data_IF_813809594490
#
_entry.id   IF_813809594490
#
_cell.length_a   1.000
_cell.length_b   1.000
_cell.length_c   1.000
_cell.angle_alpha   90.00
_cell.angle_beta   90.00
_cell.angle_gamma   90.00
#
_symmetry.space_group_name_H-M   'P 1'
#
loop_
_entity.id
_entity.type
_entity.pdbx_description
1 polymer ?
#
# COMPACT_ATOMS: atom_id res chain seq x y z
N UNK A 1 15.58 3.81 -19.25
CA UNK A 1 15.91 3.89 -17.96
C UNK A 1 17.30 3.83 -17.54
N UNK A 2 17.99 5.10 -17.00
CA UNK A 2 19.17 4.54 -16.23
C UNK A 2 19.39 3.28 -15.51
N UNK A 3 20.42 2.44 -16.14
CA UNK A 3 21.01 1.58 -15.47
C UNK A 3 21.35 1.57 -14.09
N UNK A 4 20.86 0.69 -12.78
CA UNK A 4 21.20 1.01 -11.35
C UNK A 4 23.05 0.06 -11.86
N UNK A 5 23.89 1.61 -11.89
CA UNK A 5 25.54 0.65 -11.58
C UNK A 5 26.07 0.17 -10.90
N UNK A 6 25.59 0.10 -9.78
CA UNK A 6 26.60 -1.09 -8.71
C UNK A 6 25.84 -1.56 -7.61
N UNK A 7 25.72 -2.67 -6.97
CA UNK A 7 25.02 -3.25 -6.18
C UNK A 7 25.76 -2.49 -4.71
N UNK A 8 24.89 -2.78 -3.71
CA UNK A 8 25.40 -2.06 -1.95
C UNK A 8 26.54 -3.17 -1.96
N UNK A 9 26.60 -4.63 -2.25
CA UNK A 9 27.35 -5.33 -2.07
C UNK A 9 29.25 -5.05 -2.80
N UNK A 10 29.03 -4.91 -3.73
CA UNK A 10 29.96 -3.92 -4.95
C UNK A 10 30.75 -2.31 -4.17
N UNK A 11 29.90 -1.78 -3.61
CA UNK A 11 29.78 -0.27 -2.77
C UNK A 11 30.67 -0.49 -1.83
N UNK A 12 30.38 -1.76 -1.22
CA UNK A 12 30.78 -2.35 0.03
C UNK A 12 32.27 -2.44 -0.08
N UNK A 13 32.50 -3.58 -0.72
CA UNK A 13 33.96 -3.94 -1.35
C UNK A 13 34.90 -2.59 -1.47
N UNK A 14 34.53 -1.92 -2.53
CA UNK A 14 35.02 -0.79 -2.90
C UNK A 14 35.58 0.57 -1.82
N UNK A 15 34.16 0.33 -0.49
CA UNK A 15 34.73 0.83 0.26
C UNK A 15 35.54 0.56 1.27
N UNK A 16 35.95 -0.97 1.66
CA UNK A 16 36.47 -1.54 2.54
C UNK A 16 37.88 -1.38 2.04
N UNK A 17 38.24 -1.62 0.78
CA UNK A 17 39.19 -1.41 0.06
C UNK A 17 40.20 -0.27 -0.10
N UNK A 18 38.93 1.44 -0.31
CA UNK A 18 39.27 2.78 0.16
C UNK A 18 39.64 2.86 1.30
N UNK A 19 39.73 2.08 2.47
CA UNK A 19 39.70 2.01 3.60
C UNK A 19 41.19 2.10 3.71
N UNK A 20 41.38 0.15 3.08
CA UNK A 20 42.65 0.19 3.54
C UNK A 20 44.02 0.22 2.68
N UNK A 21 43.38 0.91 1.20
CA UNK A 21 44.51 1.56 0.69
C UNK A 21 44.72 2.63 0.27
N UNK A 22 43.58 3.81 0.73
CA UNK A 22 43.17 4.50 0.72
C UNK A 22 42.80 4.85 -1.08
N UNK A 23 42.20 5.97 -0.93
CA UNK A 23 41.16 6.35 -2.66
C UNK A 23 41.95 6.48 -3.74
N UNK A 24 42.86 5.54 -4.35
CA UNK A 24 43.84 5.39 -5.26
C UNK A 24 43.33 5.57 -7.01
N UNK A 25 43.88 5.88 -8.01
CA UNK A 25 43.69 5.91 -9.03
C UNK A 25 43.23 4.83 -9.82
N UNK A 26 44.51 3.51 -9.50
CA UNK A 26 44.09 2.11 -10.00
C UNK A 26 42.55 1.60 -9.40
N UNK A 27 42.69 2.10 -8.03
CA UNK A 27 40.96 1.77 -7.46
C UNK A 27 39.83 2.56 -8.17
N UNK A 28 39.92 3.25 -8.81
CA UNK A 28 38.85 4.59 -9.30
C UNK A 28 38.59 3.55 -10.85
N UNK A 29 39.83 3.45 -11.92
CA UNK A 29 39.73 2.61 -12.42
C UNK A 29 39.61 0.90 -12.70
N UNK A 30 39.86 0.17 -11.53
CA UNK A 30 39.26 -0.96 -11.23
C UNK A 30 38.09 -1.27 -11.09
N UNK A 31 37.26 0.03 -10.47
CA UNK A 31 35.50 -0.03 -9.70
C UNK A 31 34.92 0.70 -11.28
N UNK A 32 35.52 0.86 -12.05
CA UNK A 32 34.95 1.83 -13.12
C UNK A 32 33.97 3.15 -12.74
N UNK A 33 34.83 3.88 -11.98
CA UNK A 33 34.11 4.66 -10.70
C UNK A 33 35.27 5.84 -10.57
N UNK A 34 34.17 6.91 -11.04
CA UNK A 34 35.53 8.08 -10.45
C UNK A 34 35.43 8.26 -8.85
N UNK A 35 36.85 8.69 -8.46
CA UNK A 35 37.40 8.81 -7.11
C UNK A 35 36.42 9.71 -6.55
N UNK A 36 35.54 10.59 -6.50
CA UNK A 36 34.60 11.20 -5.89
C UNK A 36 33.39 10.62 -5.01
N UNK A 37 33.26 9.27 -6.34
CA UNK A 37 32.23 8.22 -6.04
C UNK A 37 32.65 7.23 -4.81
N UNK A 38 33.70 6.76 -5.07
CA UNK A 38 34.62 5.84 -4.06
C UNK A 38 34.76 7.00 -2.53
N UNK A 39 34.94 8.01 -2.62
CA UNK A 39 35.10 8.83 -1.12
C UNK A 39 33.91 9.14 -0.71
N UNK A 40 32.61 9.25 -1.39
CA UNK A 40 31.49 9.29 -1.00
C UNK A 40 30.48 7.86 -0.61
N UNK A 41 31.33 6.86 -0.91
CA UNK A 41 31.05 5.55 0.08
C UNK A 41 32.06 5.07 1.20
N UNK A 42 32.80 5.64 1.08
CA UNK A 42 33.93 5.57 1.84
C UNK A 42 33.13 6.51 3.19
N UNK A 43 32.82 7.07 3.30
CA UNK A 43 32.20 8.24 3.85
C UNK A 43 30.30 8.07 4.48
N UNK A 44 29.84 7.15 3.92
CA UNK A 44 28.49 6.50 4.10
C UNK A 44 29.05 4.96 4.49
N UNK A 45 29.96 4.32 4.72
CA UNK A 45 30.46 2.67 4.55
C UNK A 45 29.28 1.98 5.39
N UNK A 46 29.15 2.79 7.26
CA UNK A 46 28.39 1.98 8.04
C UNK A 46 26.81 1.70 7.33
N UNK A 47 26.54 3.02 6.89
CA UNK A 47 24.78 2.75 5.87
C UNK A 47 25.33 1.67 4.89
N UNK A 48 26.06 1.47 4.40
CA UNK A 48 25.66 0.78 2.95
C UNK A 48 26.16 -0.73 4.13
N UNK A 49 26.68 -0.87 4.98
CA UNK A 49 26.73 -2.02 5.31
C UNK A 49 25.79 -2.87 6.39
N UNK A 50 25.07 -1.85 6.95
CA UNK A 50 23.67 -2.06 7.37
C UNK A 50 22.54 -2.07 6.04
N UNK A 51 22.74 -1.62 4.56
CA UNK A 51 22.13 -1.91 3.61
C UNK A 51 21.59 -3.35 3.08
N UNK A 52 20.86 -3.63 2.45
CA UNK A 52 21.00 -5.12 2.02
C UNK A 52 21.80 -5.52 0.68
N UNK A 53 22.25 -6.41 0.79
CA UNK A 53 23.76 -6.34 -0.23
C UNK A 53 23.43 -6.65 -1.63
N UNK A 54 22.02 -6.95 -2.30
CA UNK A 54 21.65 -6.99 -3.08
C UNK A 54 20.89 -6.10 -3.60
N UNK A 55 20.48 -5.15 -3.01
CA UNK A 55 19.91 -3.64 -3.26
C UNK A 55 20.60 -3.21 -3.65
N UNK A 56 20.41 -2.36 -5.08
CA UNK A 56 21.31 -0.84 -5.59
C UNK A 56 20.91 0.24 -4.39
N UNK A 57 20.13 0.09 -3.54
CA UNK A 57 19.09 1.00 -3.20
C UNK A 57 19.63 1.31 -1.22
N UNK A 58 20.21 2.38 -0.38
CA UNK A 58 20.76 2.00 0.89
C UNK A 58 19.41 1.87 1.80
N UNK A 59 18.43 2.50 1.37
CA UNK A 59 17.47 2.45 2.26
C UNK A 59 15.97 2.15 1.54
N UNK A 60 15.32 1.12 1.34
CA UNK A 60 14.06 0.79 0.82
C UNK A 60 13.19 2.22 0.78
N UNK A 61 12.21 2.58 0.18
CA UNK A 61 11.66 3.92 -0.01
C UNK A 61 12.22 5.67 0.09
N UNK A 62 13.46 5.43 -0.50
CA UNK A 62 14.18 6.67 -1.00
C UNK A 62 13.20 6.90 -2.12
N UNK A 63 12.52 6.23 -3.10
CA UNK A 63 12.47 6.34 -4.33
C UNK A 63 10.69 6.60 -4.07
N UNK A 64 10.33 8.38 -4.57
CA UNK A 64 9.33 8.96 -4.11
C UNK A 64 8.98 9.59 -3.66
N UNK A 65 7.66 10.77 -4.07
CA UNK A 65 7.64 12.19 -2.95
C UNK A 65 7.67 11.82 -1.90
N UNK A 66 8.14 12.42 -0.99
CA UNK A 66 8.27 12.50 0.70
C UNK A 66 6.53 12.59 1.01
N UNK A 67 6.45 11.77 2.00
CA UNK A 67 5.02 11.76 2.47
C UNK A 67 4.76 13.33 3.28
N UNK A 68 3.76 13.74 2.72
CA UNK A 68 3.81 15.23 3.62
C UNK A 68 3.16 15.30 4.85
N UNK A 69 2.16 14.16 5.45
CA UNK A 69 1.84 14.02 6.67
C UNK A 69 2.44 12.56 7.11
N UNK A 70 3.36 12.57 7.68
CA UNK A 70 3.83 11.55 8.22
C UNK A 70 3.44 10.35 9.85
N UNK A 71 2.87 11.41 10.02
CA UNK A 71 2.01 11.32 11.64
C UNK A 71 0.42 10.86 11.25
N UNK A 72 0.43 11.31 10.37
CA UNK A 72 -1.39 10.68 10.02
C UNK A 72 -1.53 9.27 9.22
N UNK A 73 -0.65 9.28 8.46
CA UNK A 73 -0.28 7.73 8.32
C UNK A 73 0.43 6.57 9.05
N UNK A 74 1.13 6.84 9.84
CA UNK A 74 0.90 6.43 11.19
C UNK A 74 0.02 6.18 12.08
N UNK A 75 -0.73 6.66 12.48
CA UNK A 75 -2.13 6.68 13.00
C UNK A 75 -3.21 6.26 12.25
N UNK A 76 -2.94 6.26 10.56
CA UNK A 76 -4.27 5.51 9.52
C UNK A 76 -3.42 4.13 9.93
N UNK A 77 -2.54 3.59 9.78
CA UNK A 77 -2.11 2.04 10.11
C UNK A 77 -2.38 1.83 11.06
N UNK A 78 -1.98 2.17 12.03
CA UNK A 78 -2.35 1.25 13.06
C UNK A 78 -3.59 1.60 13.51
N UNK A 79 -5.08 2.24 13.32
CA UNK A 79 -6.51 1.84 12.70
C UNK A 79 -6.60 0.84 11.75
N UNK A 80 -5.88 0.69 11.01
CA UNK A 80 -5.99 -0.03 10.29
C UNK A 80 -5.79 -1.67 10.20
N UNK A 81 -4.72 -1.75 11.16
CA UNK A 81 -4.27 -3.27 11.99
C UNK A 81 -5.37 -3.29 12.62
N UNK A 82 -6.22 -2.37 13.90
CA UNK A 82 -6.81 -2.90 14.72
C UNK A 82 -8.23 -3.04 14.21
N UNK A 83 -8.71 -2.86 12.74
CA UNK A 83 -9.99 -3.07 12.05
C UNK A 83 -10.03 -4.11 11.68
N UNK A 84 -8.48 -4.91 11.41
CA UNK A 84 -8.43 -5.80 10.32
C UNK A 84 -8.40 -7.22 11.73
N UNK A 85 -7.57 -6.75 12.97
CA UNK A 85 -7.74 -7.86 14.27
C UNK A 85 -9.20 -8.20 14.72
N UNK A 86 -9.89 -7.16 14.28
CA UNK A 86 -11.73 -7.05 14.81
C UNK A 86 -11.88 -7.57 14.03
N UNK A 87 -11.59 -8.52 12.99
CA UNK A 87 -12.30 -9.08 11.73
C UNK A 87 -13.49 -8.25 11.21
N UNK A 88 -13.41 -6.72 11.53
CA UNK A 88 -14.12 -6.01 11.28
C UNK A 88 -14.40 -5.60 9.59
N UNK A 89 -15.26 -5.07 8.75
CA UNK A 89 -15.42 -5.27 7.39
C UNK A 89 -14.13 -4.88 6.87
N UNK A 90 -14.15 -5.00 5.13
CA UNK A 90 -13.23 -5.04 4.21
C UNK A 90 -12.70 -2.53 4.56
N UNK A 91 -11.46 -2.48 4.83
CA UNK A 91 -11.10 -1.44 4.69
C UNK A 91 -11.18 -0.75 3.53
N UNK A 92 -11.78 0.06 2.94
CA UNK A 92 -12.21 0.76 1.83
C UNK A 92 -11.27 2.11 1.17
N UNK A 93 -11.08 2.33 0.40
CA UNK A 93 -10.56 3.89 0.07
C UNK A 93 -11.64 5.03 1.17
N UNK A 94 -13.13 4.71 0.82
CA UNK A 94 -13.81 5.52 1.39
C UNK A 94 -13.61 5.72 2.74
N UNK A 95 -13.44 4.38 3.67
CA UNK A 95 -13.20 4.49 5.10
C UNK A 95 -12.32 4.75 5.34
N UNK A 96 -10.63 5.26 4.96
CA UNK A 96 -9.58 5.62 4.96
C UNK A 96 -9.77 7.33 4.79
N UNK A 97 -10.12 7.59 3.89
CA UNK A 97 -11.29 9.16 3.68
C UNK A 97 -11.56 9.79 4.86
N UNK A 98 -12.99 8.69 5.38
CA UNK A 98 -13.29 9.32 6.72
C UNK A 98 -12.35 9.04 7.67
N UNK A 99 -11.71 8.26 8.15
CA UNK A 99 -10.78 8.24 9.40
C UNK A 99 -9.82 9.39 8.84
N UNK A 100 -9.06 10.14 7.65
CA UNK A 100 -8.01 10.80 7.40
C UNK A 100 -9.16 11.76 7.73
N UNK A 101 -10.37 12.76 7.75
CA UNK A 101 -10.59 13.58 8.13
C UNK A 101 -11.12 13.80 10.06
N UNK A 102 -10.80 12.68 10.31
CA UNK A 102 -11.58 12.41 11.75
C UNK A 102 -9.70 13.04 12.66
N UNK A 103 -8.88 12.11 11.88
CA UNK A 103 -7.33 12.42 12.72
C UNK A 103 -6.79 13.50 12.81
N UNK A 104 -6.68 13.95 11.18
CA UNK A 104 -6.28 15.65 11.12
C UNK A 104 -7.07 16.21 9.91
N UNK A 105 -8.18 17.13 10.41
CA UNK A 105 -9.17 17.77 10.05
C UNK A 105 -8.21 19.11 8.73
N UNK A 106 -6.82 19.12 8.83
CA UNK A 106 -6.54 19.59 8.73
C UNK A 106 -6.16 19.04 6.71
N UNK A 107 -5.87 17.75 6.94
CA UNK A 107 -5.63 16.88 5.82
C UNK A 107 -6.43 17.37 4.38
N UNK A 108 -7.83 17.93 4.47
CA UNK A 108 -8.80 18.35 2.50
C UNK A 108 -8.52 20.12 2.69
N UNK A 109 -8.15 20.72 3.83
CA UNK A 109 -8.13 22.37 3.65
C UNK A 109 -7.16 22.63 2.24
N UNK A 110 -6.15 21.56 1.44
CA UNK A 110 -5.29 22.14 0.83
C UNK A 110 -5.62 21.59 -0.45
N UNK A 111 -6.41 20.60 -0.19
CA UNK A 111 -7.28 18.98 -1.25
C UNK A 111 -8.51 18.87 -1.95
N UNK A 112 -8.99 18.98 -2.57
CA UNK A 112 -9.88 18.31 -3.45
C UNK A 112 -9.89 16.85 -2.82
N UNK A 113 -10.92 16.38 -2.91
CA UNK A 113 -11.53 14.61 -2.37
C UNK A 113 -10.47 14.01 -3.39
N UNK A 114 -10.54 14.00 -5.02
CA UNK A 114 -10.00 13.43 -5.88
C UNK A 114 -8.50 13.21 -5.62
N UNK A 115 -8.01 14.71 -5.39
CA UNK A 115 -6.79 14.39 -4.81
C UNK A 115 -6.27 13.63 -3.11
N UNK A 116 -7.22 13.40 -2.77
CA UNK A 116 -7.25 12.74 -1.07
C UNK A 116 -7.48 11.21 -1.39
N UNK A 117 -7.88 10.85 -2.67
CA UNK A 117 -8.41 9.53 -2.54
C UNK A 117 -6.89 8.77 -3.88
N UNK A 118 -6.13 9.74 -4.16
CA UNK A 118 -5.13 9.67 -4.51
C UNK A 118 -3.98 9.33 -4.24
N UNK A 119 -3.62 10.34 -2.81
CA UNK A 119 -2.57 9.78 -1.76
C UNK A 119 -3.57 8.81 -0.79
N UNK A 120 -4.37 8.70 -0.89
CA UNK A 120 -4.77 7.17 0.29
C UNK A 120 -4.76 5.80 -0.76
N UNK A 121 -4.98 6.15 -1.95
CA UNK A 121 -3.99 5.10 -2.95
C UNK A 121 -2.67 4.96 -2.80
N UNK A 122 -1.74 5.77 -2.86
CA UNK A 122 -0.04 5.77 -2.91
C UNK A 122 -0.10 5.21 -0.89
N UNK A 123 -0.83 5.35 -0.44
CA UNK A 123 -0.49 5.10 0.90
C UNK A 123 -0.69 3.62 0.86
N UNK A 124 -1.61 2.92 0.76
CA UNK A 124 -2.03 1.69 0.66
C UNK A 124 -0.82 0.81 -0.37
N UNK A 125 -0.35 1.28 -1.72
CA UNK A 125 0.58 0.91 -2.10
C UNK A 125 1.68 0.58 -0.86
N UNK A 126 2.23 1.71 -0.76
CA UNK A 126 3.55 1.47 0.18
C UNK A 126 3.45 0.60 0.86
N UNK A 127 2.47 0.75 2.14
CA UNK A 127 1.87 -0.21 2.97
C UNK A 127 1.43 -1.36 2.55
N UNK A 128 1.19 -1.80 1.52
CA UNK A 128 0.80 -3.61 0.46
C UNK A 128 -0.57 -4.01 1.30
N UNK A 129 -1.15 -2.84 1.09
CA UNK A 129 -2.88 -2.89 1.68
C UNK A 129 -3.47 -3.61 1.16
N UNK A 130 -4.02 -4.82 1.46
CA UNK A 130 -5.20 -5.40 0.46
C UNK A 130 -6.39 -4.71 0.80
N UNK A 131 -7.53 -4.69 -0.57
CA UNK A 131 -8.83 -4.46 -0.64
C UNK A 131 -9.12 -4.76 0.26
N UNK A 132 -9.51 -6.26 -0.31
CA UNK A 132 -10.13 -7.41 -0.04
C UNK A 132 -10.11 -8.01 1.49
N UNK A 133 -11.27 -8.11 1.82
CA UNK A 133 -11.41 -8.86 3.54
C UNK A 133 -10.66 -10.28 3.53
N UNK A 134 -9.66 -10.72 4.46
CA UNK A 134 -8.87 -12.07 4.39
C UNK A 134 -10.73 -12.90 4.37
N UNK A 135 -11.47 -13.23 3.67
CA UNK A 135 -12.39 -14.32 3.84
C UNK A 135 -11.39 -15.70 4.52
N UNK A 136 -11.92 -16.36 5.60
CA UNK A 136 -11.24 -17.63 5.76
C UNK A 136 -11.25 -18.48 4.62
N UNK A 137 -9.84 -19.42 4.78
CA UNK A 137 -10.10 -20.12 3.38
C UNK A 137 -10.95 -21.05 3.40
N UNK A 138 -11.89 -20.86 2.51
CA UNK A 138 -13.59 -21.62 1.98
C UNK A 138 -13.15 -23.22 1.52
N UNK A 139 -13.52 -23.86 2.85
CA UNK A 139 -13.52 -25.29 2.73
C UNK A 139 -14.15 -25.52 1.54
N UNK A 140 -15.42 -25.00 0.94
CA UNK A 140 -16.45 -25.37 0.19
C UNK A 140 -16.57 -25.43 -1.19
N UNK A 141 -16.50 -26.28 -2.30
CA UNK A 141 -16.45 -26.14 -3.35
C UNK A 141 -17.31 -25.13 -4.17
N UNK A 142 -16.57 -24.79 -5.04
CA UNK A 142 -17.29 -23.44 -5.87
C UNK A 142 -18.69 -24.15 -5.94
N UNK A 143 -19.13 -25.12 -6.65
CA UNK A 143 -20.69 -25.60 -6.82
C UNK A 143 -21.35 -25.52 -5.42
N UNK A 144 -21.00 -25.54 -4.59
CA UNK A 144 -21.73 -25.75 -3.41
C UNK A 144 -22.13 -23.99 -2.82
N UNK A 145 -21.32 -23.05 -3.62
CA UNK A 145 -21.50 -21.74 -3.57
C UNK A 145 -22.55 -21.30 -4.48
N UNK A 146 -22.48 -22.19 -5.75
CA UNK A 146 -23.21 -21.54 -6.72
C UNK A 146 -25.03 -21.73 -6.70
N UNK A 147 -25.23 -23.04 -6.09
CA UNK A 147 -26.70 -23.14 -5.41
C UNK A 147 -26.93 -21.76 -4.51
N UNK A 148 -26.25 -21.66 -3.84
CA UNK A 148 -26.73 -20.83 -2.70
C UNK A 148 -26.95 -19.36 -3.76
N UNK A 149 -26.08 -18.88 -4.70
CA UNK A 149 -26.23 -17.83 -5.67
C UNK A 149 -27.62 -17.94 -6.40
N UNK A 150 -28.43 -19.50 -6.88
CA UNK A 150 -29.00 -19.45 -8.16
C UNK A 150 -30.14 -19.20 -6.88
N UNK A 151 -30.74 -20.04 -5.88
CA UNK A 151 -31.93 -19.41 -4.75
C UNK A 151 -31.44 -18.20 -4.89
N UNK A 152 -30.84 -17.52 -4.11
CA UNK A 152 -30.81 -16.20 -4.11
C UNK A 152 -31.44 -15.34 -5.22
N UNK A 153 -30.63 -15.42 -6.33
CA UNK A 153 -30.90 -15.19 -7.50
C UNK A 153 -33.08 -15.37 -8.14
N UNK A 154 -33.05 -16.57 -7.98
CA UNK A 154 -34.72 -16.92 -7.74
C UNK A 154 -35.25 -16.41 -7.34
N UNK A 155 -34.60 -16.13 -5.81
CA UNK A 155 -35.96 -15.27 -5.22
C UNK A 155 -35.94 -13.88 -5.03
N UNK A 156 -34.85 -13.31 -5.57
CA UNK A 156 -34.72 -11.67 -6.10
C UNK A 156 -35.93 -11.48 -7.04
N UNK A 157 -35.48 -12.69 -8.62
CA UNK A 157 -36.67 -12.63 -9.62
C UNK A 157 -38.07 -12.63 -9.65
N UNK A 158 -38.08 -13.18 -8.33
CA UNK A 158 -39.73 -13.73 -7.68
C UNK A 158 -40.59 -12.28 -7.05
N UNK A 159 -39.52 -11.69 -6.13
CA UNK A 159 -39.85 -10.67 -5.57
C UNK A 159 -39.85 -9.47 -6.64
N UNK A 160 -39.16 -9.59 -7.57
CA UNK A 160 -39.39 -8.16 -8.70
C UNK A 160 -40.73 -8.70 -9.83
N UNK A 161 -40.92 -9.32 -10.21
CA UNK A 161 -41.97 -9.82 -10.79
C UNK A 161 -43.01 -10.11 -10.08
N UNK A 162 -43.78 -9.79 -8.87
CA UNK A 162 -44.88 -9.80 -8.23
C UNK A 162 -45.34 -8.63 -7.57
N UNK A 163 -44.64 -7.70 -7.47
CA UNK A 163 -45.01 -6.20 -7.36
C UNK A 163 -45.77 -6.43 -6.44
N UNK A 164 -45.41 -6.18 -5.01
CA UNK A 164 -45.76 -5.33 -3.95
C UNK A 164 -44.85 -5.69 -2.74
N UNK A 165 -44.75 -3.99 -3.12
CA UNK A 165 -44.87 -3.23 -1.23
C UNK A 165 -44.47 -1.83 -1.29
N UNK A 166 -45.50 -0.73 -1.30
CA UNK A 166 -45.03 0.37 -0.96
C UNK A 166 -44.27 0.66 0.08
N UNK A 167 -44.26 -0.06 1.44
CA UNK A 167 -43.75 0.22 2.99
C UNK A 167 -42.72 -0.40 3.01
N UNK A 168 -42.02 -0.77 2.24
CA UNK A 168 -40.43 -0.81 2.38
C UNK A 168 -38.84 0.17 3.24
N UNK A 169 -39.98 1.57 2.55
CA UNK A 169 -38.73 2.69 2.92
C UNK A 169 -38.28 2.54 4.23
N UNK A 170 -38.33 2.20 5.41
CA UNK A 170 -37.25 2.35 6.53
C UNK A 170 -36.68 1.28 6.31
N UNK A 171 -36.84 0.08 6.39
CA UNK A 171 -36.13 -0.85 6.31
C UNK A 171 -35.14 -1.07 5.08
N UNK A 172 -35.58 -0.73 4.39
CA UNK A 172 -34.45 -0.46 2.93
C UNK A 172 -33.24 0.49 3.35
N UNK A 173 -33.17 1.22 4.06
CA UNK A 173 -32.68 1.99 4.83
C UNK A 173 -31.32 1.68 5.25
N UNK A 174 -31.42 0.49 6.37
CA UNK A 174 -30.21 -0.20 6.59
C UNK A 174 -29.84 -1.75 5.83
N UNK A 175 -30.49 -1.72 4.74
CA UNK A 175 -30.12 -2.77 4.02
C UNK A 175 -29.12 -2.23 2.46
N UNK A 176 -30.06 -1.04 2.14
CA UNK A 176 -29.31 -0.49 1.27
C UNK A 176 -27.99 0.09 1.49
N UNK A 177 -27.12 0.21 2.54
CA UNK A 177 -26.20 0.97 3.34
C UNK A 177 -25.26 -1.00 2.38
N UNK A 178 -26.08 -2.13 2.37
CA UNK A 178 -25.47 -3.36 2.76
C UNK A 178 -25.65 -3.61 0.62
N UNK A 179 -26.17 -3.18 -0.13
CA UNK A 179 -26.05 -2.88 -1.50
C UNK A 179 -25.98 -2.24 -2.37
N UNK A 180 -25.41 -1.16 -2.05
CA UNK A 180 -25.08 -0.36 -3.34
C UNK A 180 -23.62 -0.06 -4.13
N UNK A 181 -22.87 -1.35 -3.09
CA UNK A 181 -21.51 -1.36 -3.28
C UNK A 181 -21.32 -2.65 -4.23
N UNK A 182 -22.55 -3.04 -5.15
CA UNK A 182 -22.47 -4.15 -5.69
C UNK A 182 -23.07 -3.45 -7.31
N UNK A 183 -22.92 -2.39 -8.02
CA UNK A 183 -22.36 -2.83 -9.62
C UNK A 183 -21.58 -1.41 -10.44
N UNK A 184 -20.99 -1.66 -10.83
CA UNK A 184 -19.96 -0.37 -11.63
C UNK A 184 -21.05 0.27 -12.19
N UNK A 185 -19.78 1.61 -12.98
CA UNK A 185 -19.71 2.11 -14.02
C UNK A 185 -18.09 2.41 -14.06
#
# INVERSE_FOLDING_TARGET
>A
MREALHTNAFRLKAADEAIAAGVTSALAQASDCHRTTIYRWKKRRDEIASATSSSTVLKSGRRGPKVRFPDLEQRLLDWVEDMRRNKVRAVTTGCLLVMSIKLEPRFLDTRTEAAAVKYLRRFRLRNRLSIHRITHKGRRKRSEVQVVADEFGHSMRYKLETGSCKECRKTLFTQVCFCVLRLPA
#
